data_IF_794655535392
#
_entry.id   IF_794655535392
#
_cell.length_a   1.000
_cell.length_b   1.000
_cell.length_c   1.000
_cell.angle_alpha   90.00
_cell.angle_beta   90.00
_cell.angle_gamma   90.00
#
_symmetry.space_group_name_H-M   'P 1'
#
loop_
_entity.id
_entity.type
_entity.pdbx_description
1 polymer ?
#
# COMPACT_ATOMS: atom_id res chain seq x y z
N UNK A 1 14.26 -12.72 -0.15
CA UNK A 1 13.45 -13.21 -1.48
C UNK A 1 13.17 -11.72 -2.07
N UNK A 2 14.61 -10.85 -2.31
CA UNK A 2 14.24 -9.38 -2.88
C UNK A 2 13.67 -8.61 -3.83
N UNK A 3 13.20 -9.51 -4.96
CA UNK A 3 12.39 -9.32 -5.98
C UNK A 3 11.15 -9.31 -5.87
N UNK A 4 10.96 -10.66 -5.33
CA UNK A 4 9.43 -10.86 -4.96
C UNK A 4 8.72 -9.22 -4.03
N UNK A 5 9.49 -9.21 -3.09
CA UNK A 5 9.00 -8.15 -2.05
C UNK A 5 8.92 -6.70 -2.92
N UNK A 6 10.06 -6.61 -3.76
CA UNK A 6 9.85 -5.29 -4.73
C UNK A 6 8.69 -5.31 -5.61
N UNK A 7 8.00 -6.61 -5.98
CA UNK A 7 7.32 -6.42 -6.82
C UNK A 7 5.95 -6.14 -6.10
N UNK A 8 5.75 -7.05 -5.11
CA UNK A 8 4.86 -7.36 -3.95
C UNK A 8 4.30 -5.55 -3.38
N UNK A 9 5.40 -4.81 -3.16
CA UNK A 9 5.57 -3.57 -2.62
C UNK A 9 5.30 -2.58 -3.95
N UNK A 10 5.01 -3.14 -4.98
CA UNK A 10 4.92 -1.79 -6.30
C UNK A 10 3.36 -2.46 -6.51
N UNK A 11 2.70 -3.76 -6.49
CA UNK A 11 1.43 -3.51 -6.55
C UNK A 11 0.81 -3.82 -5.33
N UNK A 12 0.82 -3.42 -4.21
CA UNK A 12 0.29 -3.04 -2.94
C UNK A 12 -0.10 -1.15 -3.37
N UNK A 13 1.29 -0.75 -3.49
CA UNK A 13 1.02 0.68 -3.56
C UNK A 13 0.42 1.20 -4.34
N UNK A 14 -0.14 0.25 -6.42
CA UNK A 14 -0.72 0.92 -7.02
C UNK A 14 -2.18 0.55 -6.52
N UNK A 15 -2.20 -0.26 -5.74
CA UNK A 15 -3.91 -0.90 -5.19
C UNK A 15 -4.08 0.40 -4.24
N UNK A 16 -3.37 0.59 -2.95
CA UNK A 16 -3.70 1.41 -2.20
C UNK A 16 -4.00 2.71 -3.03
N UNK A 17 -3.18 3.43 -4.08
CA UNK A 17 -3.40 4.59 -4.66
C UNK A 17 -4.91 4.67 -5.67
N UNK A 18 -4.93 2.96 -5.76
CA UNK A 18 -6.39 3.02 -6.80
C UNK A 18 -7.75 3.09 -5.67
N UNK A 19 -7.24 2.82 -4.80
CA UNK A 19 -8.41 3.14 -3.72
C UNK A 19 -8.76 4.80 -2.71
N UNK A 20 -7.53 4.84 -3.08
CA UNK A 20 -7.52 6.89 -2.57
C UNK A 20 -6.78 6.86 -1.15
N UNK A 21 -6.47 5.33 -0.97
CA UNK A 21 -5.54 5.40 0.72
C UNK A 21 -4.20 6.05 0.67
N UNK A 22 -3.85 6.13 -0.19
CA UNK A 22 -2.32 6.73 -0.91
C UNK A 22 -2.40 7.78 -1.61
N UNK A 23 -2.04 8.62 -1.58
CA UNK A 23 -0.98 9.37 -2.37
C UNK A 23 0.14 10.30 -2.42
N UNK A 24 0.69 10.39 -3.90
CA UNK A 24 2.00 10.79 -4.30
C UNK A 24 2.14 12.49 -3.68
N UNK A 25 2.96 12.61 -2.74
CA UNK A 25 3.22 14.04 -2.57
C UNK A 25 4.36 14.56 -2.94
N UNK A 26 4.00 15.30 -4.45
CA UNK A 26 5.11 15.57 -5.57
C UNK A 26 6.33 16.69 -4.74
N UNK A 27 7.67 16.65 -4.93
CA UNK A 27 8.72 17.27 -4.61
C UNK A 27 8.96 17.64 -5.84
N UNK A 28 9.78 19.06 -5.59
CA UNK A 28 10.36 19.50 -6.30
C UNK A 28 12.43 19.15 -6.47
N UNK A 29 12.62 19.26 -4.72
CA UNK A 29 14.06 19.25 -4.28
C UNK A 29 13.98 17.51 -3.91
N UNK A 30 12.96 16.73 -3.61
CA UNK A 30 13.56 15.49 -3.25
C UNK A 30 12.48 14.99 -3.96
N UNK A 31 12.93 13.11 -4.13
CA UNK A 31 11.71 12.51 -5.25
C UNK A 31 10.85 12.27 -4.58
N UNK A 32 9.75 11.96 -4.93
CA UNK A 32 8.49 12.32 -4.94
C UNK A 32 7.61 11.16 -3.72
N UNK A 33 7.39 10.87 -2.63
CA UNK A 33 6.68 10.25 -1.85
C UNK A 33 5.33 9.79 -1.83
N UNK A 34 5.57 8.17 -1.73
CA UNK A 34 4.10 7.39 -1.42
C UNK A 34 3.29 7.82 0.15
N UNK A 35 2.54 9.03 -0.25
CA UNK A 35 1.96 8.85 1.39
C UNK A 35 0.90 7.60 1.89
N UNK A 36 1.18 7.15 2.93
CA UNK A 36 -0.10 6.43 3.30
C UNK A 36 -0.40 6.76 4.40
N UNK A 37 -1.50 6.46 5.68
CA UNK A 37 -2.41 6.75 6.39
C UNK A 37 -1.10 6.74 7.41
N UNK A 38 -1.65 7.21 8.42
CA UNK A 38 -0.61 7.14 9.96
C UNK A 38 -0.91 5.53 10.06
N UNK A 39 0.60 5.01 10.31
CA UNK A 39 1.14 4.11 10.96
C UNK A 39 1.34 3.10 9.88
N UNK A 40 0.02 2.81 8.79
CA UNK A 40 0.35 1.91 7.62
C UNK A 40 1.60 1.72 6.78
N UNK A 41 3.08 2.72 6.69
CA UNK A 41 4.24 2.87 6.89
C UNK A 41 4.79 1.11 7.41
N UNK A 42 4.69 1.49 8.31
CA UNK A 42 5.25 0.33 9.23
C UNK A 42 4.68 -1.10 9.04
N UNK A 43 3.60 -1.41 9.32
CA UNK A 43 2.31 -1.97 8.71
C UNK A 43 2.90 -2.86 7.53
N UNK A 44 2.70 -2.01 6.30
CA UNK A 44 2.79 -1.92 4.88
C UNK A 44 4.12 -3.24 4.81
N UNK A 45 5.66 -2.38 5.44
CA UNK A 45 6.93 -2.88 5.40
C UNK A 45 7.06 -4.14 6.11
N UNK A 46 6.26 -4.62 7.35
CA UNK A 46 6.16 -5.95 8.12
C UNK A 46 5.25 -6.86 7.82
N UNK A 47 4.02 -6.29 6.77
CA UNK A 47 3.49 -7.42 5.62
C UNK A 47 4.03 -8.01 4.64
N UNK A 48 4.65 -7.22 3.85
CA UNK A 48 5.45 -7.10 2.82
C UNK A 48 6.34 -8.36 3.68
N UNK A 49 7.08 -8.28 4.34
CA UNK A 49 8.00 -9.51 4.69
C UNK A 49 7.58 -10.58 5.20
N UNK A 50 7.17 -10.66 5.97
CA UNK A 50 6.14 -11.55 6.17
C UNK A 50 5.46 -12.48 5.03
N UNK A 51 5.16 -11.85 4.19
CA UNK A 51 4.61 -12.24 2.83
C UNK A 51 5.47 -12.96 1.73
N UNK A 52 6.74 -12.63 2.01
CA UNK A 52 8.06 -13.28 1.30
C UNK A 52 8.77 -14.43 1.94
N UNK A 53 9.07 -14.70 3.42
CA UNK A 53 9.13 -15.43 3.93
C UNK A 53 8.63 -16.64 3.84
N UNK A 54 9.62 -18.03 4.12
CA UNK A 54 9.27 -19.40 3.36
C UNK A 54 7.71 -20.19 3.30
N UNK A 55 7.09 -19.70 4.67
CA UNK A 55 5.73 -19.78 4.80
C UNK A 55 4.94 -18.50 4.59
N UNK A 56 5.12 -18.11 3.31
CA UNK A 56 4.34 -17.06 3.06
C UNK A 56 2.61 -16.17 3.73
N UNK A 57 3.16 -15.29 4.68
CA UNK A 57 1.72 -14.58 5.36
C UNK A 57 1.51 -13.64 4.59
N UNK A 58 0.44 -13.80 3.78
CA UNK A 58 -0.44 -13.10 3.16
C UNK A 58 -1.41 -12.14 3.73
N UNK A 59 -1.57 -11.99 5.57
CA UNK A 59 -2.63 -12.03 5.62
C UNK A 59 -2.61 -10.48 6.20
N UNK A 60 -1.47 -9.67 6.60
CA UNK A 60 -1.46 -8.54 6.80
C UNK A 60 -1.66 -7.19 5.85
N UNK A 61 -1.18 -7.80 4.60
CA UNK A 61 -1.65 -7.07 3.48
C UNK A 61 -2.90 -7.00 2.85
N UNK A 62 -4.11 -8.60 3.44
CA UNK A 62 -5.00 -8.45 3.02
C UNK A 62 -5.98 -7.41 3.46
N UNK A 63 -5.38 -7.32 5.04
CA UNK A 63 -5.81 -6.07 5.82
C UNK A 63 -5.97 -4.37 5.67
N UNK A 64 -4.43 -4.61 5.23
CA UNK A 64 -4.23 -2.71 4.88
C UNK A 64 -4.93 -3.00 3.20
N UNK A 65 -5.42 -3.69 2.87
CA UNK A 65 -6.30 -3.67 1.71
C UNK A 65 -7.69 -3.14 1.91
N UNK A 66 -7.78 -3.94 2.86
CA UNK A 66 -10.05 -4.01 3.01
C UNK A 66 -10.31 -2.55 4.12
N UNK A 67 -8.89 -2.38 4.46
CA UNK A 67 -9.21 -0.69 6.24
C UNK A 67 -9.30 -0.15 5.17
N UNK A 68 -8.99 0.14 4.06
CA UNK A 68 -9.70 1.58 2.99
C UNK A 68 -11.12 1.46 2.72
N UNK A 69 -11.50 2.67 3.29
CA UNK A 69 -13.37 3.07 2.86
C UNK A 69 -13.52 2.92 1.28
N UNK A 70 -14.29 2.47 0.87
CA UNK A 70 -14.44 2.37 -0.76
C UNK A 70 -14.63 4.14 -1.19
N UNK A 71 -14.63 4.39 -2.22
CA UNK A 71 -14.49 5.76 -2.86
C UNK A 71 -16.07 6.07 -2.37
N UNK A 72 -16.88 6.89 -1.71
CA UNK A 72 -17.83 7.60 -2.02
C UNK A 72 -18.53 7.60 -3.14
N UNK A 73 -19.43 6.76 -3.55
CA UNK A 73 -19.98 6.94 -4.42
C UNK A 73 -20.39 7.92 -4.78
N UNK A 74 -19.86 9.34 -5.92
CA UNK A 74 -20.36 10.16 -6.40
C UNK A 74 -21.75 10.25 -6.60
N UNK A 75 -22.56 10.67 -6.15
CA UNK A 75 -23.96 10.85 -6.83
C UNK A 75 -24.38 11.63 -8.40
N UNK A 76 -24.69 10.69 -8.92
CA UNK A 76 -25.09 11.52 -10.55
C UNK A 76 -26.04 12.83 -10.25
N UNK A 77 -25.68 14.13 -10.26
CA UNK A 77 -26.19 15.11 -10.54
C UNK A 77 -27.38 15.12 -11.76
#
# INVERSE_FOLDING_TARGET
>A
RPRLRSMLSTLVAGELLRQGAARWEPSWSEPARLRLPDGHEALLKSALDAAVEDVPDTGGIRRLLASVPAPAATPAH
#
